data_IF_258185693226
#
_entry.id   IF_258185693226
#
_cell.length_a   1.000
_cell.length_b   1.000
_cell.length_c   1.000
_cell.angle_alpha   90.00
_cell.angle_beta   90.00
_cell.angle_gamma   90.00
#
_symmetry.space_group_name_H-M   'P 1'
#
loop_
_entity.id
_entity.type
_entity.pdbx_description
1 polymer ?
#
# COMPACT_ATOMS: atom_id res chain seq x y z
N UNK A 1 2.72 13.10 -10.91
CA UNK A 1 3.10 13.03 -12.00
C UNK A 1 2.65 11.94 -13.05
N UNK A 2 1.96 11.93 -14.12
CA UNK A 2 1.94 10.87 -14.92
C UNK A 2 2.52 9.30 -15.31
N UNK A 3 3.90 10.12 -15.08
CA UNK A 3 5.01 9.19 -15.64
C UNK A 3 5.90 8.44 -14.09
N UNK A 4 4.88 8.54 -12.85
CA UNK A 4 5.62 8.11 -11.65
C UNK A 4 5.16 6.62 -11.86
N UNK A 5 6.97 6.14 -11.04
CA UNK A 5 7.33 4.94 -11.00
C UNK A 5 6.81 4.44 -9.15
N UNK A 6 7.65 5.22 -8.92
CA UNK A 6 6.98 4.63 -7.24
C UNK A 6 6.51 5.77 -6.52
N UNK A 7 5.19 5.40 -5.81
CA UNK A 7 3.76 6.92 -5.07
C UNK A 7 4.53 6.43 -3.54
N UNK A 8 4.41 7.18 -2.58
CA UNK A 8 4.58 7.34 -1.26
C UNK A 8 3.54 8.17 -0.65
N UNK A 9 2.81 7.67 -0.05
CA UNK A 9 1.34 8.34 0.50
C UNK A 9 1.81 8.00 2.33
N UNK A 10 0.46 8.53 3.13
CA UNK A 10 0.68 8.87 4.48
C UNK A 10 -0.31 7.26 4.78
N UNK A 11 -1.29 7.72 3.83
CA UNK A 11 -2.50 6.31 4.24
C UNK A 11 -2.62 5.79 2.70
N UNK A 12 -3.65 4.64 2.96
CA UNK A 12 -4.08 3.79 2.15
C UNK A 12 -4.53 4.09 0.49
N UNK A 13 -4.75 4.42 -0.30
CA UNK A 13 -6.29 4.22 -1.26
C UNK A 13 -7.33 3.60 -1.02
N UNK A 14 -8.89 3.90 -0.73
CA UNK A 14 -9.79 3.12 -0.64
C UNK A 14 -9.73 1.75 -1.17
N UNK A 15 -10.04 1.21 -0.66
CA UNK A 15 -10.12 -0.76 -0.95
C UNK A 15 -8.92 -1.49 -1.33
N UNK A 16 -7.38 -0.65 -0.67
CA UNK A 16 -6.62 -1.37 -0.68
C UNK A 16 -5.81 -1.67 0.97
N UNK A 17 -5.52 -2.51 1.30
CA UNK A 17 -5.14 -2.60 2.67
C UNK A 17 -5.22 -1.45 3.59
N UNK A 18 -7.01 -1.28 3.61
CA UNK A 18 -7.60 0.10 4.71
C UNK A 18 -8.44 -0.44 5.34
N UNK A 19 -8.70 -1.48 5.97
CA UNK A 19 -9.88 -1.98 6.63
C UNK A 19 -9.65 -2.33 8.56
N UNK A 20 -10.21 -1.81 9.46
CA UNK A 20 -9.83 -2.27 10.78
C UNK A 20 -11.18 -3.08 10.96
N UNK A 21 -10.50 -4.06 11.81
CA UNK A 21 -11.25 -5.41 12.15
C UNK A 21 -13.08 -5.19 12.67
N UNK A 22 -13.20 -4.12 13.33
CA UNK A 22 -14.53 -4.01 13.95
C UNK A 22 -15.41 -2.36 13.13
N UNK A 23 -14.37 -2.23 11.75
CA UNK A 23 -15.68 -1.13 11.03
C UNK A 23 -15.30 -2.29 9.47
N UNK A 24 -16.31 -2.25 9.14
CA UNK A 24 -16.83 -2.67 7.97
C UNK A 24 -16.85 -2.14 7.19
N UNK A 25 -16.67 -0.78 6.89
CA UNK A 25 -16.06 0.03 6.02
C UNK A 25 -14.42 0.32 5.52
N UNK A 26 -14.18 1.02 4.12
CA UNK A 26 -12.69 1.00 4.12
C UNK A 26 -12.66 2.31 4.30
N UNK A 27 -11.41 2.27 4.81
CA UNK A 27 -11.11 3.69 5.59
C UNK A 27 -9.96 4.34 4.71
N UNK A 28 -9.76 3.73 3.41
CA UNK A 28 -8.67 4.66 2.86
C UNK A 28 -9.41 5.90 1.49
N UNK A 29 -8.36 6.69 0.87
CA UNK A 29 -8.73 7.75 0.14
C UNK A 29 -9.20 7.57 -1.26
N UNK A 30 -10.66 7.80 -1.36
CA UNK A 30 -11.10 7.59 -2.80
C UNK A 30 -10.87 8.10 -3.81
N UNK A 31 -10.23 9.90 -3.56
CA UNK A 31 -9.33 10.55 -4.61
C UNK A 31 -7.78 9.89 -4.71
N UNK A 32 -7.21 9.48 -3.95
CA UNK A 32 -6.10 8.74 -4.37
C UNK A 32 -6.19 7.65 -5.10
N UNK A 33 -7.60 6.53 -4.64
CA UNK A 33 -7.74 5.51 -5.36
C UNK A 33 -8.05 6.22 -6.78
N UNK A 34 -8.69 6.43 -7.22
CA UNK A 34 -9.04 7.52 -8.62
C UNK A 34 -7.89 7.66 -9.44
N UNK A 35 -7.18 8.74 -8.23
CA UNK A 35 -5.47 9.25 -9.17
C UNK A 35 -4.65 7.98 -9.42
N UNK A 36 -4.23 7.13 -8.38
CA UNK A 36 -3.20 5.86 -8.54
C UNK A 36 -4.02 4.99 -9.97
N UNK A 37 -5.16 4.63 -10.19
CA UNK A 37 -5.65 4.19 -11.67
C UNK A 37 -5.36 5.00 -12.62
N UNK A 38 -5.20 6.40 -12.51
CA UNK A 38 -4.57 7.14 -13.44
C UNK A 38 -3.52 6.96 -13.93
N UNK A 39 -2.54 7.03 -12.89
CA UNK A 39 -1.16 7.06 -12.82
C UNK A 39 -0.74 6.06 -13.53
N UNK A 40 -1.05 4.73 -12.62
CA UNK A 40 -0.80 3.50 -12.75
C UNK A 40 0.65 3.56 -12.17
N UNK A 41 0.72 4.03 -10.84
CA UNK A 41 2.52 3.10 -10.16
C UNK A 41 2.71 2.28 -10.60
N UNK A 42 3.71 1.42 -10.46
CA UNK A 42 4.14 0.39 -10.07
C UNK A 42 4.29 -0.20 -8.67
N UNK A 43 4.86 1.05 -7.82
CA UNK A 43 4.78 0.45 -6.21
C UNK A 43 4.06 2.22 -5.98
N UNK A 44 3.01 1.65 -4.85
CA UNK A 44 2.67 2.22 -4.00
C UNK A 44 2.50 1.62 -2.42
N UNK A 45 3.61 2.91 -1.83
CA UNK A 45 3.21 2.16 -0.40
C UNK A 45 3.19 3.62 0.19
N UNK A 46 2.67 2.76 1.73
CA UNK A 46 1.78 3.56 2.97
C UNK A 46 1.63 3.17 4.00
N UNK A 47 1.34 3.57 4.57
CA UNK A 47 0.93 3.39 6.07
C UNK A 47 -0.30 3.90 6.67
N UNK A 48 0.08 3.91 8.14
CA UNK A 48 -1.47 4.65 8.45
C UNK A 48 -2.44 3.64 8.94
N UNK A 49 -3.06 2.70 8.52
CA UNK A 49 -3.93 2.20 8.52
C UNK A 49 -2.83 0.80 9.27
N UNK A 50 -2.56 0.85 10.53
CA UNK A 50 -1.92 -0.68 11.07
C UNK A 50 -2.13 -1.77 10.75
N UNK A 51 -3.56 -2.21 11.04
CA UNK A 51 -4.14 -3.29 11.00
C UNK A 51 -4.09 -4.13 9.62
N UNK A 52 -3.95 -3.16 8.37
CA UNK A 52 -3.58 -3.41 7.51
C UNK A 52 -2.27 -3.87 6.55
N UNK A 53 -1.36 -3.43 7.44
CA UNK A 53 0.17 -4.22 7.23
C UNK A 53 -0.43 -5.13 6.16
N UNK A 54 0.90 -5.35 5.19
CA UNK A 54 1.17 -6.38 4.23
C UNK A 54 0.36 -5.57 2.50
N UNK A 55 0.65 -6.74 1.81
CA UNK A 55 0.59 -6.64 0.61
C UNK A 55 -0.70 -6.85 -0.60
N UNK A 56 -0.77 -6.20 -1.41
CA UNK A 56 -1.76 -6.54 -2.57
C UNK A 56 -1.44 -6.17 -3.56
N UNK A 57 -1.80 -6.33 -5.41
CA UNK A 57 -1.56 -5.59 -6.11
C UNK A 57 -3.21 -6.02 -7.10
N UNK A 58 -3.28 -4.92 -8.27
CA UNK A 58 -4.30 -5.10 -9.11
C UNK A 58 -3.98 -5.55 -10.40
N UNK A 59 -2.68 -5.99 -9.95
CA UNK A 59 -2.32 -6.25 -11.88
C UNK A 59 -1.66 -5.35 -12.42
N UNK A 60 -1.61 -4.23 -12.26
CA UNK A 60 -1.11 -2.82 -12.51
C UNK A 60 -0.14 -2.19 -11.31
N UNK A 61 -0.29 -2.28 -10.03
CA UNK A 61 0.50 -2.02 -9.26
C UNK A 61 0.67 -2.59 -8.02
N UNK A 62 1.77 -2.84 -7.65
CA UNK A 62 2.07 -3.37 -6.17
C UNK A 62 2.08 -2.24 -5.05
N UNK A 63 0.82 -2.60 -4.46
CA UNK A 63 0.28 -1.82 -2.94
C UNK A 63 1.07 -2.71 -1.79
N UNK A 64 1.83 -1.74 -0.97
CA UNK A 64 2.29 -1.95 0.32
C UNK A 64 1.64 -1.64 1.42
N UNK A 65 1.13 -1.90 2.22
CA UNK A 65 1.41 -0.94 3.67
C UNK A 65 2.20 -1.59 4.67
N UNK A 66 2.91 -0.42 4.86
CA UNK A 66 4.35 -0.92 5.26
C UNK A 66 4.11 -0.58 7.12
N UNK A 67 3.07 0.41 7.61
CA UNK A 67 2.78 -0.01 8.92
C UNK A 67 3.53 -0.84 10.18
N UNK A 68 4.57 -0.50 10.44
CA UNK A 68 5.45 -1.66 11.62
C UNK A 68 4.74 -1.39 13.04
N UNK A 69 3.92 -0.17 13.49
CA UNK A 69 3.08 -0.55 15.03
C UNK A 69 1.88 -1.60 14.68
N UNK A 70 1.34 -1.85 15.92
CA UNK A 70 -0.48 -2.48 15.75
C UNK A 70 -0.78 -0.93 15.98
N UNK A 71 -2.52 -1.71 16.54
CA UNK A 71 -3.28 -0.56 17.46
C UNK A 71 -2.93 -0.40 18.34
N UNK A 72 -1.64 -0.28 19.05
CA UNK A 72 -1.72 0.23 20.50
C UNK A 72 -0.37 0.84 20.58
N UNK A 73 0.03 0.76 18.95
CA UNK A 73 1.64 1.68 18.83
C UNK A 73 2.63 0.79 19.36
N UNK A 74 2.55 -0.70 19.00
CA UNK A 74 3.70 -1.58 19.61
C UNK A 74 4.40 -2.04 18.66
N UNK A 75 5.55 -2.40 18.56
CA UNK A 75 6.19 -2.61 17.25
C UNK A 75 6.40 -4.25 17.06
N UNK A 76 5.07 -4.30 16.54
CA UNK A 76 4.27 -5.69 16.24
C UNK A 76 5.32 -6.30 14.55
N UNK A 77 5.01 -5.51 13.94
CA UNK A 77 5.31 -5.55 12.58
C UNK A 77 6.51 -5.67 11.74
N UNK A 78 7.41 -6.39 11.33
CA UNK A 78 8.75 -5.96 10.92
C UNK A 78 8.77 -5.39 9.37
N UNK A 79 9.63 -4.53 9.08
CA UNK A 79 9.85 -3.70 7.79
C UNK A 79 9.84 -4.95 6.72
N UNK A 80 9.14 -4.79 5.54
CA UNK A 80 9.07 -5.17 4.45
C UNK A 80 10.34 -5.10 3.50
N UNK A 81 10.63 -6.15 3.28
CA UNK A 81 11.95 -5.79 2.21
C UNK A 81 11.90 -6.87 1.16
N UNK A 82 11.84 -5.56 0.01
CA UNK A 82 11.40 -6.22 -1.19
C UNK A 82 12.70 -6.05 -2.24
N UNK A 83 12.83 -6.76 -3.65
CA UNK A 83 13.50 -6.24 -4.86
C UNK A 83 12.55 -6.76 -5.70
N UNK A 84 12.27 -5.31 -6.82
CA UNK A 84 11.83 -4.94 -7.64
C UNK A 84 12.54 -5.07 -9.23
N UNK A 85 11.67 -5.61 -10.04
CA UNK A 85 12.62 -5.67 -11.53
C UNK A 85 11.67 -4.83 -11.74
N UNK A 86 12.04 -3.40 -12.63
CA UNK A 86 11.34 -2.86 -13.59
C UNK A 86 11.11 -2.93 -14.62
N UNK A 87 11.67 -3.70 -15.51
CA UNK A 87 11.07 -4.94 -16.42
C UNK A 87 9.98 -5.57 -16.56
N UNK A 88 10.00 -6.07 -15.90
CA UNK A 88 9.19 -7.54 -15.66
C UNK A 88 7.76 -6.98 -14.53
N UNK A 89 8.13 -5.62 -13.70
CA UNK A 89 7.25 -5.36 -13.02
C UNK A 89 6.84 -6.35 -11.67
N UNK A 90 8.01 -7.62 -11.42
CA UNK A 90 7.71 -8.59 -10.37
C UNK A 90 8.07 -8.07 -9.03
N UNK A 91 7.46 -8.14 -8.32
CA UNK A 91 8.06 -7.97 -6.65
C UNK A 91 8.30 -9.01 -5.97
N UNK A 92 9.33 -9.02 -5.26
CA UNK A 92 9.76 -10.15 -4.46
C UNK A 92 10.13 -9.80 -3.26
N UNK A 93 9.41 -10.60 -2.35
CA UNK A 93 9.83 -10.05 -0.79
C UNK A 93 10.76 -11.04 -0.03
N UNK A 94 11.89 -10.71 0.37
CA UNK A 94 13.13 -11.77 1.24
C UNK A 94 13.03 -10.87 2.51
#
# INVERSE_FOLDING_TARGET
PENTDILITHGPPYGYLDKLPDIPQNLGCELLRERVKEVKPKIHVFGHIHYGHGYTTNGDTHFINAAVLNEEYQNEHKPLNAEWDPETNELNFV
#
